data_IF_780441117156
#
_entry.id   IF_780441117156
#
_cell.length_a   1.000
_cell.length_b   1.000
_cell.length_c   1.000
_cell.angle_alpha   90.00
_cell.angle_beta   90.00
_cell.angle_gamma   90.00
#
_symmetry.space_group_name_H-M   'P 1'
#
loop_
_entity.id
_entity.type
_entity.pdbx_description
1 polymer ?
#
# COMPACT_ATOMS: atom_id res chain seq x y z
N UNK A 1 -6.53 12.12 -18.63
CA UNK A 1 -7.05 11.07 -18.04
C UNK A 1 -8.42 11.99 -19.04
N UNK A 2 -9.04 11.60 -19.96
CA UNK A 2 -10.32 12.28 -20.34
C UNK A 2 -11.67 11.25 -20.58
N UNK A 3 -12.40 11.57 -20.46
CA UNK A 3 -13.90 10.55 -20.43
C UNK A 3 -15.05 11.90 -21.41
N UNK A 4 -15.05 11.23 -22.47
CA UNK A 4 -15.89 11.60 -23.23
C UNK A 4 -15.44 13.48 -23.45
N UNK A 5 -14.19 13.78 -23.74
CA UNK A 5 -13.20 15.06 -23.82
C UNK A 5 -13.45 15.74 -22.27
N UNK A 6 -14.19 15.55 -21.21
CA UNK A 6 -14.43 15.59 -20.13
C UNK A 6 -13.07 15.32 -18.95
N UNK A 7 -12.18 16.17 -18.65
CA UNK A 7 -10.88 15.58 -17.82
C UNK A 7 -11.22 15.05 -16.59
N UNK A 8 -10.96 13.54 -16.15
CA UNK A 8 -11.08 12.43 -15.29
C UNK A 8 -9.58 12.78 -14.18
N UNK A 9 -8.45 12.71 -15.12
CA UNK A 9 -7.62 12.78 -13.93
C UNK A 9 -6.10 13.49 -14.31
N UNK A 10 -5.85 14.27 -13.80
CA UNK A 10 -4.13 15.14 -14.53
C UNK A 10 -3.41 15.03 -13.15
N UNK A 11 -1.85 14.58 -13.56
CA UNK A 11 -0.90 14.57 -12.89
C UNK A 11 0.04 15.41 -13.74
N UNK A 12 1.22 16.16 -12.60
CA UNK A 12 2.45 16.84 -13.22
C UNK A 12 3.46 16.51 -12.67
N UNK A 13 4.64 16.63 -12.91
CA UNK A 13 5.76 15.72 -12.14
C UNK A 13 7.04 16.69 -12.67
N UNK A 14 6.62 17.95 -12.17
CA UNK A 14 7.89 19.00 -12.25
C UNK A 14 9.05 18.83 -11.56
N UNK A 15 8.51 18.84 -9.97
CA UNK A 15 9.36 18.71 -9.41
C UNK A 15 9.33 17.82 -7.93
N UNK A 16 10.29 16.59 -7.38
CA UNK A 16 9.63 15.93 -6.58
C UNK A 16 10.57 16.01 -5.22
N UNK A 17 10.18 16.23 -4.11
CA UNK A 17 10.96 16.69 -3.12
C UNK A 17 11.62 15.23 -2.36
N UNK A 18 12.68 14.80 -1.46
CA UNK A 18 12.77 13.94 -0.96
C UNK A 18 11.75 13.13 0.08
N UNK A 19 11.13 14.35 0.66
CA UNK A 19 9.95 13.71 1.58
C UNK A 19 8.75 13.20 1.14
N UNK A 20 8.49 13.22 -0.05
CA UNK A 20 7.22 12.67 -1.17
C UNK A 20 7.86 11.33 -1.64
N UNK A 21 8.93 10.81 -1.06
CA UNK A 21 9.28 9.27 -2.21
C UNK A 21 8.41 8.26 -1.73
N UNK A 22 8.19 8.71 -0.57
CA UNK A 22 7.29 7.35 0.23
C UNK A 22 5.73 7.49 -0.24
N UNK A 23 5.64 8.82 -0.68
CA UNK A 23 4.31 9.02 -1.33
C UNK A 23 3.98 8.23 -2.98
N UNK A 24 4.96 7.72 -3.57
CA UNK A 24 4.87 7.27 -4.59
C UNK A 24 4.14 5.80 -4.48
N UNK A 25 4.76 5.57 -3.60
CA UNK A 25 4.39 3.75 -3.24
C UNK A 25 2.87 3.80 -2.94
N UNK A 26 2.15 4.89 -2.68
CA UNK A 26 0.95 4.99 -2.65
C UNK A 26 -0.01 5.33 -3.59
N UNK A 27 0.79 5.69 -4.79
CA UNK A 27 0.76 5.84 -6.59
C UNK A 27 1.04 4.94 -7.10
N UNK A 28 1.67 3.96 -7.27
CA UNK A 28 1.98 3.47 -8.34
C UNK A 28 1.60 1.88 -7.61
N UNK A 29 1.14 0.59 -8.58
CA UNK A 29 1.06 -0.46 -8.01
C UNK A 29 1.86 -1.30 -7.45
N UNK A 30 2.17 -1.03 -5.83
CA UNK A 30 3.39 -1.44 -5.35
C UNK A 30 3.13 -2.97 -5.17
N UNK A 31 2.19 -3.53 -5.52
CA UNK A 31 2.43 -5.29 -5.50
C UNK A 31 3.42 -5.74 -6.44
N UNK A 32 3.08 -5.18 -7.64
CA UNK A 32 4.28 -5.68 -8.59
C UNK A 32 5.45 -4.67 -8.57
N UNK A 33 5.34 -3.83 -8.28
CA UNK A 33 6.97 -3.33 -8.29
C UNK A 33 7.21 -3.78 -7.17
N UNK A 34 6.99 -4.49 -5.92
CA UNK A 34 7.45 -5.39 -4.82
C UNK A 34 7.93 -6.57 -5.38
N UNK A 35 7.21 -7.11 -6.20
CA UNK A 35 7.48 -8.43 -6.78
C UNK A 35 8.41 -8.26 -8.16
N UNK A 36 8.28 -7.29 -9.26
CA UNK A 36 8.82 -7.75 -10.24
C UNK A 36 9.76 -6.45 -10.52
N UNK A 37 9.92 -5.44 -9.47
CA UNK A 37 10.17 -4.01 -9.83
C UNK A 37 10.27 -2.54 -10.65
N UNK A 38 8.96 -3.41 -11.81
CA UNK A 38 8.18 -2.71 -12.13
C UNK A 38 7.61 -1.49 -11.70
N UNK A 39 7.42 -0.48 -12.64
CA UNK A 39 6.74 0.66 -11.90
C UNK A 39 5.62 1.55 -12.86
N UNK A 40 4.36 0.84 -12.60
CA UNK A 40 3.02 1.20 -12.95
C UNK A 40 2.89 1.94 -12.44
N UNK A 41 2.00 3.52 -12.63
CA UNK A 41 1.69 4.52 -11.99
C UNK A 41 0.14 4.32 -11.94
N UNK A 42 -0.63 4.44 -11.33
CA UNK A 42 -2.43 4.62 -11.16
C UNK A 42 -2.70 5.81 -11.77
N UNK A 43 -3.72 5.80 -12.87
CA UNK A 43 -4.02 7.08 -13.23
C UNK A 43 -5.69 7.68 -12.68
N UNK A 44 -5.95 7.29 -10.94
CA UNK A 44 -6.28 7.90 -9.79
C UNK A 44 -5.37 8.28 -8.62
N UNK A 45 -5.96 8.57 -7.72
CA UNK A 45 -5.90 8.74 -6.43
C UNK A 45 -6.56 8.43 -5.19
N UNK A 46 -5.28 7.36 -4.11
CA UNK A 46 -5.69 7.33 -3.14
C UNK A 46 -6.90 7.99 -2.23
N UNK A 47 -7.18 7.79 -1.60
CA UNK A 47 -8.50 8.72 -0.66
C UNK A 47 -7.10 9.55 0.18
N UNK A 48 -6.07 9.04 0.48
CA UNK A 48 -5.05 9.65 1.69
C UNK A 48 -3.71 9.62 0.95
N UNK A 49 -4.32 10.46 -0.39
CA UNK A 49 -2.21 10.64 -1.25
C UNK A 49 -2.18 12.30 -1.27
N UNK A 50 -1.33 12.73 -0.05
CA UNK A 50 -1.25 13.74 -0.23
C UNK A 50 -0.26 14.34 -1.37
N UNK A 51 0.24 13.66 -2.50
CA UNK A 51 1.03 13.79 -3.15
C UNK A 51 0.90 15.01 -4.49
N UNK A 52 1.54 16.38 -4.48
CA UNK A 52 1.36 17.47 -5.10
C UNK A 52 1.91 17.15 -6.74
N UNK A 53 2.13 16.17 -7.32
CA UNK A 53 2.31 15.96 -8.84
C UNK A 53 0.62 15.78 -9.04
N UNK A 54 -0.13 15.22 -8.53
CA UNK A 54 -1.79 14.77 -8.57
C UNK A 54 -2.25 16.42 -8.66
N UNK A 55 -3.04 17.14 -10.01
CA UNK A 55 -3.67 18.12 -9.97
C UNK A 55 -4.62 18.44 -9.60
N UNK A 56 -5.34 17.28 -10.16
CA UNK A 56 -6.79 17.35 -10.50
C UNK A 56 -7.23 15.68 -10.81
N UNK A 57 -8.23 15.16 -9.66
CA UNK A 57 -8.97 13.94 -9.63
C UNK A 57 -10.35 14.33 -9.42
N UNK A 58 -11.12 14.29 -10.48
CA UNK A 58 -12.37 14.57 -10.01
C UNK A 58 -12.83 12.76 -9.98
N UNK A 59 -13.49 12.48 -9.13
CA UNK A 59 -14.32 11.09 -8.36
C UNK A 59 -12.61 10.37 -8.04
N UNK A 60 -11.54 11.12 -7.60
CA UNK A 60 -10.23 10.43 -7.25
C UNK A 60 -9.66 9.63 -8.76
N UNK A 61 -10.07 10.05 -9.64
CA UNK A 61 -9.91 9.74 -10.88
C UNK A 61 -10.80 7.94 -10.99
N UNK A 62 -11.69 7.79 -10.88
CA UNK A 62 -12.64 6.76 -10.51
C UNK A 62 -13.57 6.88 -11.55
N UNK A 63 -13.53 6.11 -12.86
CA UNK A 63 -15.09 6.47 -13.62
C UNK A 63 -16.33 5.60 -13.15
N UNK A 64 -17.09 6.57 -13.15
CA UNK A 64 -18.57 5.55 -12.88
C UNK A 64 -19.30 5.50 -13.62
N UNK A 65 -19.33 4.18 -14.30
CA UNK A 65 -20.19 3.53 -15.40
C UNK A 65 -21.47 3.05 -14.74
N UNK A 66 -22.85 4.29 -15.04
CA UNK A 66 -24.30 3.95 -14.57
C UNK A 66 -25.02 3.91 -15.75
N UNK A 67 -24.34 3.59 -17.39
CA UNK A 67 -25.10 3.77 -18.49
C UNK A 67 -24.78 2.60 -19.45
N UNK A 68 -25.31 1.61 -20.02
CA UNK A 68 -25.09 1.00 -21.11
C UNK A 68 -24.88 1.78 -22.38
N UNK A 69 -23.72 2.50 -22.30
CA UNK A 69 -23.19 3.11 -23.37
C UNK A 69 -21.44 3.05 -23.88
N UNK A 70 -21.20 3.39 -24.37
CA UNK A 70 -19.86 3.90 -25.01
C UNK A 70 -19.15 4.99 -24.14
N UNK A 71 -18.28 4.75 -23.52
CA UNK A 71 -17.58 5.95 -22.74
C UNK A 71 -15.59 6.25 -23.40
N UNK A 72 -15.75 6.94 -24.74
CA UNK A 72 -14.36 7.51 -25.23
C UNK A 72 -13.67 8.08 -24.03
N UNK A 73 -12.17 7.00 -23.49
CA UNK A 73 -11.03 7.39 -22.74
C UNK A 73 -9.98 7.79 -23.78
N UNK A 74 -9.52 8.84 -23.27
CA UNK A 74 -8.39 9.41 -23.69
C UNK A 74 -6.93 9.34 -22.78
N UNK A 75 -6.34 9.18 -22.67
CA UNK A 75 -5.12 9.10 -22.21
C UNK A 75 -3.83 9.97 -22.77
N UNK A 76 -3.48 11.15 -22.39
CA UNK A 76 -2.64 12.30 -23.31
C UNK A 76 -1.43 11.68 -21.89
N UNK A 77 -0.17 11.76 -22.38
CA UNK A 77 0.94 11.52 -21.70
C UNK A 77 1.99 12.78 -22.49
N UNK A 78 2.60 13.92 -21.79
CA UNK A 78 3.67 14.98 -22.51
C UNK A 78 5.18 14.58 -21.37
N UNK A 79 5.53 15.00 -22.49
CA UNK A 79 7.17 14.96 -21.89
C UNK A 79 7.00 17.15 -21.26
N UNK A 80 8.91 16.91 -20.76
CA UNK A 80 8.64 18.54 -20.61
C UNK A 80 8.81 19.44 -21.80
N UNK A 81 9.45 18.57 -22.94
CA UNK A 81 9.53 19.25 -24.51
C UNK A 81 8.49 19.41 -24.87
N UNK A 82 7.69 19.06 -24.62
CA UNK A 82 6.08 19.04 -25.52
C UNK A 82 5.47 18.02 -26.59
N UNK A 83 6.24 16.88 -26.35
CA UNK A 83 5.65 15.83 -27.12
C UNK A 83 4.67 15.28 -26.27
N UNK A 84 3.79 14.65 -27.25
CA UNK A 84 2.59 14.17 -26.50
C UNK A 84 2.51 13.05 -27.54
N UNK A 85 2.20 11.46 -26.40
CA UNK A 85 1.36 10.53 -26.97
C UNK A 85 0.01 10.42 -26.59
N UNK A 86 -1.04 10.07 -27.09
CA UNK A 86 -1.94 9.73 -26.97
C UNK A 86 -2.93 8.60 -27.26
N UNK A 87 -3.25 7.89 -26.65
CA UNK A 87 -3.69 6.59 -26.55
C UNK A 87 -5.42 7.02 -26.33
N UNK A 88 -6.36 5.93 -26.91
CA UNK A 88 -7.71 6.24 -26.74
C UNK A 88 -8.11 4.78 -26.61
N UNK A 89 -9.24 4.43 -26.13
CA UNK A 89 -9.89 3.15 -25.58
C UNK A 89 -11.50 3.39 -25.70
N UNK A 90 -12.20 2.68 -26.38
CA UNK A 90 -13.73 2.78 -26.21
C UNK A 90 -13.83 1.98 -24.94
N UNK A 91 -14.92 2.36 -24.00
CA UNK A 91 -15.68 1.29 -23.19
C UNK A 91 -16.76 1.34 -23.01
N UNK A 92 -17.20 0.07 -23.25
CA UNK A 92 -18.54 -0.39 -23.28
C UNK A 92 -18.89 -0.49 -21.78
N UNK A 93 -20.00 0.17 -21.24
CA UNK A 93 -20.66 0.01 -20.05
C UNK A 93 -21.82 -0.82 -20.41
N UNK A 94 -21.90 -2.09 -19.11
CA UNK A 94 -22.38 -3.27 -19.26
C UNK A 94 -22.96 -3.69 -17.89
N UNK A 95 -24.04 -3.87 -17.71
CA UNK A 95 -25.06 -4.35 -16.53
C UNK A 95 -24.63 -5.42 -16.50
N UNK A 96 -23.84 -5.42 -14.94
CA UNK A 96 -23.34 -7.24 -14.44
C UNK A 96 -23.85 -7.31 -12.89
N UNK A 97 -24.42 -8.30 -13.15
CA UNK A 97 -24.64 -8.37 -11.31
C UNK A 97 -23.47 -9.31 -10.52
N UNK A 98 -22.91 -7.79 -10.69
CA UNK A 98 -21.64 -8.37 -9.57
C UNK A 98 -21.59 -8.36 -7.88
N UNK A 99 -21.71 -9.72 -7.29
CA UNK A 99 -22.03 -9.73 -5.84
C UNK A 99 -20.63 -9.25 -5.47
N UNK A 100 -20.41 -8.54 -4.80
CA UNK A 100 -18.95 -7.76 -4.01
C UNK A 100 -18.21 -9.25 -3.27
N UNK A 101 -17.46 -9.79 -3.83
CA UNK A 101 -16.73 -10.54 -2.95
C UNK A 101 -16.51 -10.16 -1.51
N UNK A 102 -17.04 -11.22 -0.71
CA UNK A 102 -16.69 -11.23 0.65
C UNK A 102 -15.76 -10.75 1.68
N UNK A 103 -15.48 -9.62 1.70
CA UNK A 103 -13.84 -9.64 2.13
C UNK A 103 -13.91 -10.39 3.19
N UNK A 104 -12.91 -11.19 3.14
CA UNK A 104 -12.23 -12.00 4.13
C UNK A 104 -10.62 -10.97 5.02
N UNK A 105 -11.12 -10.73 6.31
CA UNK A 105 -10.14 -10.16 6.88
C UNK A 105 -10.48 -8.71 7.42
N UNK A 106 -9.85 -8.29 8.41
CA UNK A 106 -10.26 -7.25 9.64
C UNK A 106 -9.61 -6.15 7.84
N UNK A 107 -10.73 -5.73 8.45
CA UNK A 107 -10.10 -3.95 7.53
C UNK A 107 -9.62 -2.79 8.68
N UNK A 108 -8.85 -2.12 7.92
CA UNK A 108 -7.48 -1.32 8.80
C UNK A 108 -8.17 0.17 7.78
N UNK A 109 -8.63 1.07 8.95
CA UNK A 109 -9.17 2.25 8.12
C UNK A 109 -8.41 3.53 8.03
N UNK A 110 -8.26 4.23 7.12
CA UNK A 110 -7.22 5.01 7.06
C UNK A 110 -7.18 6.46 7.75
N UNK A 111 -8.26 6.20 8.17
CA UNK A 111 -8.53 8.02 9.39
C UNK A 111 -8.35 7.67 10.40
N UNK A 112 -8.28 6.19 10.74
CA UNK A 112 -8.08 5.95 12.03
C UNK A 112 -7.31 5.26 12.93
N UNK A 113 -6.41 5.37 14.19
CA UNK A 113 -5.61 4.71 14.59
C UNK A 113 -6.19 3.05 14.81
N UNK A 114 -5.54 2.00 14.23
CA UNK A 114 -5.66 1.02 14.57
C UNK A 114 -4.91 -0.04 14.81
N UNK A 115 -5.33 -0.80 15.79
CA UNK A 115 -5.02 -1.97 16.70
C UNK A 115 -5.08 -3.10 16.96
N UNK A 116 -4.48 -4.08 16.58
CA UNK A 116 -4.23 -5.46 16.04
C UNK A 116 -3.27 -5.96 16.88
N UNK A 117 -4.57 -7.19 18.04
CA UNK A 117 -3.42 -7.98 18.59
C UNK A 117 -3.36 -9.55 18.03
N UNK A 118 -2.87 -10.23 17.94
CA UNK A 118 -2.70 -11.49 17.27
C UNK A 118 -1.42 -12.31 18.31
N UNK A 119 -1.74 -13.41 18.73
CA UNK A 119 -0.69 -14.82 19.46
C UNK A 119 0.82 -13.99 19.14
N UNK A 120 1.09 -13.42 20.25
CA UNK A 120 2.63 -13.15 20.06
C UNK A 120 3.10 -11.66 19.32
N UNK A 121 2.18 -10.87 18.72
CA UNK A 121 2.35 -9.76 17.62
C UNK A 121 1.72 -8.85 18.01
N UNK A 122 1.66 -8.03 18.13
CA UNK A 122 0.69 -6.31 18.35
C UNK A 122 1.37 -5.44 17.06
N UNK A 123 0.14 -4.59 16.13
CA UNK A 123 0.44 -4.09 15.20
C UNK A 123 -0.36 -2.56 15.53
N UNK A 124 0.48 -2.01 15.84
CA UNK A 124 -0.09 -0.34 16.01
C UNK A 124 -0.12 0.48 14.22
N UNK A 125 -0.85 1.06 13.91
CA UNK A 125 -0.99 1.67 12.47
C UNK A 125 -1.76 2.71 12.80
N UNK A 126 -1.20 4.01 12.80
CA UNK A 126 -1.56 4.77 13.13
C UNK A 126 -2.49 5.37 12.57
N UNK A 127 -3.44 6.59 12.48
CA UNK A 127 -4.03 7.26 11.07
C UNK A 127 -3.48 7.67 10.56
N UNK A 128 -4.02 8.16 8.78
CA UNK A 128 -3.39 8.79 7.93
C UNK A 128 -1.92 7.33 7.69
N UNK A 129 -1.72 6.92 8.48
CA UNK A 129 -0.40 5.83 7.34
C UNK A 129 -0.41 5.10 6.40
N UNK A 130 -2.25 4.59 6.18
CA UNK A 130 -2.58 4.15 5.60
C UNK A 130 -2.98 4.85 3.90
N UNK A 131 -2.88 4.61 2.45
CA UNK A 131 -3.27 5.47 1.47
C UNK A 131 -4.40 5.33 1.29
N UNK A 132 -5.02 4.59 1.38
CA UNK A 132 -6.73 3.93 1.73
C UNK A 132 -6.84 2.81 2.08
N UNK A 133 -8.03 2.45 2.71
CA UNK A 133 -8.71 1.39 3.31
C UNK A 133 -7.93 -0.10 2.98
N UNK A 134 -7.23 -0.58 3.95
CA UNK A 134 -6.66 -1.97 3.84
C UNK A 134 -6.86 -3.52 4.32
N UNK A 135 -7.27 -4.39 3.94
CA UNK A 135 -7.85 -5.73 4.51
C UNK A 135 -6.22 -6.11 4.77
N UNK A 136 -6.25 -6.91 6.49
CA UNK A 136 -5.45 -7.40 6.92
C UNK A 136 -5.76 -9.12 7.19
N UNK A 137 -4.89 -10.22 6.97
CA UNK A 137 -5.91 -11.41 7.10
C UNK A 137 -3.76 -12.50 7.80
N UNK A 138 -4.23 -11.95 9.17
CA UNK A 138 -3.07 -12.16 10.31
C UNK A 138 -2.88 -13.84 10.01
N UNK A 139 -2.09 -14.44 9.61
CA UNK A 139 -1.68 -15.71 9.73
C UNK A 139 -0.10 -16.25 10.37
N UNK A 140 -0.01 -17.31 11.20
CA UNK A 140 1.35 -17.50 11.35
C UNK A 140 1.79 -18.64 10.03
N UNK A 141 3.00 -18.12 9.80
CA UNK A 141 3.06 -19.35 8.75
C UNK A 141 4.45 -20.40 9.24
N UNK A 142 4.96 -19.87 10.15
CA UNK A 142 6.21 -21.13 9.83
C UNK A 142 6.45 -20.30 11.71
N UNK A 143 6.82 -21.63 12.78
CA UNK A 143 7.48 -21.04 14.38
C UNK A 143 9.05 -21.26 13.97
N UNK A 144 9.16 -19.89 14.28
CA UNK A 144 10.85 -19.72 14.88
C UNK A 144 11.01 -19.93 16.04
N UNK A 145 12.74 -19.77 16.45
CA UNK A 145 13.46 -20.27 17.60
C UNK A 145 13.01 -19.33 18.48
N UNK A 146 13.13 -18.06 17.57
CA UNK A 146 12.86 -16.59 18.53
C UNK A 146 11.62 -16.24 18.64
N UNK A 147 10.76 -15.91 17.45
CA UNK A 147 9.43 -15.94 17.17
C UNK A 147 8.93 -16.58 15.66
N UNK A 148 7.32 -16.50 15.75
CA UNK A 148 6.55 -16.90 15.06
C UNK A 148 6.81 -15.87 13.77
N UNK A 149 6.64 -16.31 12.48
CA UNK A 149 7.09 -15.83 11.66
C UNK A 149 5.56 -15.26 11.16
N UNK A 150 5.16 -14.04 11.09
CA UNK A 150 3.69 -13.43 10.78
C UNK A 150 3.58 -12.98 9.60
N UNK A 151 2.28 -13.61 8.90
CA UNK A 151 2.12 -12.77 7.23
C UNK A 151 0.74 -12.05 8.05
N UNK A 152 0.60 -10.94 7.61
CA UNK A 152 -0.15 -9.74 7.78
C UNK A 152 -0.76 -9.57 6.95
N UNK A 153 -0.51 -9.44 5.72
CA UNK A 153 -1.58 -9.52 4.63
C UNK A 153 -1.36 -10.42 3.25
N UNK A 154 -2.28 -10.70 2.14
CA UNK A 154 -1.46 -11.32 1.52
C UNK A 154 -1.03 -10.95 0.23
N UNK A 155 -0.75 -9.30 0.19
CA UNK A 155 -0.49 -8.76 -0.57
C UNK A 155 0.78 -7.20 0.15
N UNK A 156 1.76 -7.19 -0.30
CA UNK A 156 2.51 -5.72 0.36
C UNK A 156 1.62 -4.80 0.12
N UNK A 157 1.07 -4.08 1.76
CA UNK A 157 0.84 -2.29 1.53
C UNK A 157 2.01 -1.59 2.31
N UNK A 158 1.52 -0.73 1.14
CA UNK A 158 3.05 0.12 1.67
C UNK A 158 2.20 1.58 2.79
N UNK A 159 3.44 1.60 3.60
CA UNK A 159 2.80 2.89 4.55
C UNK A 159 3.34 4.35 4.28
N UNK A 160 3.16 5.42 4.89
CA UNK A 160 3.93 6.28 4.68
C UNK A 160 4.43 6.97 5.52
N UNK A 161 4.39 7.11 6.69
CA UNK A 161 6.13 6.96 8.06
C UNK A 161 5.86 5.79 8.33
N UNK A 162 5.43 4.87 8.64
CA UNK A 162 5.06 3.43 9.30
C UNK A 162 4.37 3.00 10.28
N UNK A 163 4.59 2.00 10.65
CA UNK A 163 3.72 1.76 11.62
C UNK A 163 4.67 0.51 12.99
N UNK A 164 4.07 0.54 14.26
CA UNK A 164 4.71 0.03 15.21
C UNK A 164 4.46 -1.62 15.11
N UNK A 165 5.25 -2.33 15.11
CA UNK A 165 5.36 -3.92 14.80
C UNK A 165 5.57 -4.44 16.52
N UNK A 166 5.57 -5.34 17.41
CA UNK A 166 6.38 -5.80 18.65
C UNK A 166 5.69 -7.12 17.96
N UNK A 167 6.72 -8.24 18.48
CA UNK A 167 7.06 -9.38 18.36
C UNK A 167 7.25 -9.69 19.42
N UNK A 168 6.96 -10.97 20.21
CA UNK A 168 7.12 -11.57 21.36
C UNK A 168 8.50 -12.54 20.88
N UNK A 169 9.31 -11.96 22.08
CA UNK A 169 10.80 -12.97 21.85
C UNK A 169 10.77 -14.22 22.75
N UNK A 170 10.58 -15.43 22.33
CA UNK A 170 10.72 -16.77 22.84
C UNK A 170 12.03 -16.94 23.66
N UNK A 171 12.32 -17.62 24.46
CA UNK A 171 13.27 -17.90 25.75
C UNK A 171 14.72 -16.18 25.81
N UNK A 172 13.91 -14.84 26.66
CA UNK A 172 14.90 -13.73 26.42
C UNK A 172 15.70 -14.28 27.22
N UNK A 173 16.38 -14.91 27.69
CA UNK A 173 17.18 -15.60 28.60
C UNK A 173 18.54 -15.83 28.06
N UNK A 174 17.74 -16.25 27.17
CA UNK A 174 18.99 -17.65 26.44
C UNK A 174 19.45 -16.56 25.40
N UNK A 175 18.63 -15.37 24.78
CA UNK A 175 19.09 -14.52 24.06
C UNK A 175 19.89 -13.37 24.15
N UNK A 176 20.88 -13.56 22.79
CA UNK A 176 21.81 -11.96 23.12
C UNK A 176 20.50 -10.82 22.79
N UNK A 177 19.64 -10.24 23.22
CA UNK A 177 18.82 -8.95 23.33
C UNK A 177 19.13 -8.11 22.17
N UNK A 178 20.75 -7.54 22.59
CA UNK A 178 21.40 -6.34 21.46
C UNK A 178 21.36 -6.73 20.23
N UNK A 179 21.39 -7.73 19.67
CA UNK A 179 21.10 -8.40 18.12
C UNK A 179 20.14 -8.35 18.43
N UNK A 180 18.85 -8.04 18.49
CA UNK A 180 17.56 -8.61 17.63
C UNK A 180 17.36 -7.63 16.74
N UNK A 181 16.11 -8.47 15.80
CA UNK A 181 16.25 -7.28 14.61
C UNK A 181 14.33 -7.53 14.11
N UNK A 182 14.04 -7.45 13.66
CA UNK A 182 12.77 -8.02 13.20
C UNK A 182 12.79 -7.68 12.05
N UNK A 183 12.88 -8.77 11.28
CA UNK A 183 13.35 -8.97 9.04
C UNK A 183 11.64 -8.85 8.68
N UNK A 184 11.82 -8.21 7.75
CA UNK A 184 10.94 -8.53 6.79
C UNK A 184 11.30 -9.20 5.68
N UNK A 185 10.25 -10.57 5.58
CA UNK A 185 10.51 -11.60 4.75
C UNK A 185 9.57 -11.25 2.57
N UNK A 186 10.52 -11.35 2.28
CA UNK A 186 10.02 -11.01 0.95
C UNK A 186 11.03 -12.09 -0.32
N UNK A 187 9.86 -12.27 -0.95
CA UNK A 187 10.87 -13.29 -1.97
C UNK A 187 12.14 -12.94 -3.20
N UNK A 188 11.71 -12.12 -2.91
CA UNK A 188 13.01 -11.12 -3.38
C UNK A 188 14.60 -10.61 -2.64
N UNK A 189 14.13 -10.77 -1.57
CA UNK A 189 14.95 -10.64 -0.26
C UNK A 189 14.49 -10.01 0.82
N UNK A 190 15.01 -9.94 1.94
CA UNK A 190 14.73 -8.76 3.06
C UNK A 190 15.07 -7.95 3.77
N UNK A 191 13.93 -6.99 4.23
CA UNK A 191 15.44 -5.95 4.49
C UNK A 191 14.84 -6.35 6.74
N UNK A 192 15.85 -5.74 7.21
CA UNK A 192 15.86 -5.76 8.86
C UNK A 192 15.56 -4.71 9.16
N UNK A 193 14.85 -4.70 10.08
CA UNK A 193 14.75 -3.30 11.00
C UNK A 193 14.97 -3.23 12.63
N UNK A 194 15.94 -2.48 12.96
CA UNK A 194 16.68 -2.88 14.41
C UNK A 194 15.38 -1.98 15.07
N UNK A 195 14.75 -3.07 16.06
CA UNK A 195 13.88 -2.92 17.46
C UNK A 195 14.50 -2.47 19.07
N UNK A 196 13.41 -2.20 19.38
CA UNK A 196 13.63 -1.97 20.92
C UNK A 196 13.31 -3.03 21.82
N UNK A 197 14.03 -3.76 22.19
CA UNK A 197 13.49 -4.81 23.17
C UNK A 197 13.20 -4.09 24.58
N UNK A 198 11.72 -4.49 25.23
CA UNK A 198 11.30 -4.22 26.54
C UNK A 198 10.54 -5.52 26.93
N UNK A 199 10.39 -6.02 27.80
CA UNK A 199 9.89 -6.68 28.43
C UNK A 199 9.41 -7.97 28.16
N UNK A 200 10.33 -8.27 26.98
CA UNK A 200 9.95 -9.63 26.55
C UNK A 200 9.30 -9.37 24.85
N UNK A 201 8.96 -7.94 24.45
CA UNK A 201 9.00 -7.44 23.12
C UNK A 201 9.51 -6.98 22.19
N UNK A 202 10.04 -7.43 21.35
CA UNK A 202 10.63 -6.62 20.27
C UNK A 202 10.26 -5.54 19.15
N UNK A 203 10.12 -4.40 19.34
CA UNK A 203 9.29 -3.39 18.95
C UNK A 203 10.05 -2.78 17.78
N UNK A 204 9.56 -2.38 16.49
CA UNK A 204 10.30 -2.05 15.54
C UNK A 204 8.96 -0.76 14.86
N UNK A 205 9.59 -0.15 13.89
CA UNK A 205 8.70 0.89 12.91
C UNK A 205 9.27 0.05 11.30
N UNK A 206 7.99 -0.27 11.11
CA UNK A 206 7.67 -1.27 9.50
C UNK A 206 7.04 0.16 9.01
N UNK A 207 7.34 -0.23 7.45
CA UNK A 207 7.08 0.67 6.35
C UNK A 207 6.06 0.17 5.41
N UNK A 208 6.25 -1.29 5.49
CA UNK A 208 4.73 -1.86 4.50
C UNK A 208 4.25 -3.28 5.58
N UNK A 209 3.23 -2.93 5.55
CA UNK A 209 2.48 -4.17 6.04
C UNK A 209 2.90 -6.05 5.11
N UNK A 210 3.38 -6.35 5.46
CA UNK A 210 3.71 -7.90 4.84
C UNK A 210 3.97 -8.79 5.47
N UNK A 211 5.34 -9.63 4.85
CA UNK A 211 5.67 -10.68 6.59
C UNK A 211 6.60 -10.67 6.85
N UNK A 212 6.24 -11.12 8.43
CA UNK A 212 7.71 -10.40 9.20
C UNK A 212 8.35 -11.81 10.18
#
# INVERSE_FOLDING_TARGET
>A
LLVDGKRLFLSRMDNFSFSETRLINGWIDYVRYSAEGDRFQHLFSPENLPLRAIIESEGNGWLSVKEERCYNVECRLSDRYGNTSIYKVVLRGCRQNNEMPAVKGRILHWVWDNNVRFYGMNLFVPSKELFSNAVINVSVEHWGKLSPRYRLCNTPVPLWHGAELSLKVNDPLQTDVSKLYIKRVADSGGSAVIGKYEYGWDTANINTLDCY
#
